data_IF_671604438343
#
_entry.id   IF_671604438343
#
_cell.length_a   1.000
_cell.length_b   1.000
_cell.length_c   1.000
_cell.angle_alpha   90.00
_cell.angle_beta   90.00
_cell.angle_gamma   90.00
#
_symmetry.space_group_name_H-M   'P 1'
#
loop_
_entity.id
_entity.type
_entity.pdbx_description
1 polymer ?
#
# COMPACT_ATOMS: atom_id res chain seq x y z
N UNK A 1 22.29 -1.75 -9.45
CA UNK A 1 22.00 -3.03 -8.53
C UNK A 1 20.93 -3.39 -9.26
N UNK A 2 21.10 -4.87 -9.31
CA UNK A 2 19.76 -5.76 -10.08
C UNK A 2 18.69 -5.75 -9.00
N UNK A 3 17.38 -5.14 -9.33
CA UNK A 3 15.71 -4.79 -8.67
C UNK A 3 15.57 -6.30 -8.56
N UNK A 4 15.74 -7.18 -9.06
CA UNK A 4 15.05 -8.23 -8.78
C UNK A 4 15.96 -9.44 -7.76
N UNK A 5 17.29 -9.15 -7.27
CA UNK A 5 18.04 -9.39 -6.29
C UNK A 5 17.85 -8.96 -5.09
N UNK A 6 17.07 -10.06 -3.88
CA UNK A 6 16.73 -9.50 -2.64
C UNK A 6 17.74 -10.16 -1.92
N UNK A 7 17.83 -9.98 -0.64
CA UNK A 7 18.94 -10.68 0.40
C UNK A 7 17.47 -11.55 0.95
N UNK A 8 17.63 -12.77 0.88
CA UNK A 8 16.27 -13.36 1.56
C UNK A 8 16.80 -13.74 3.22
N UNK A 9 18.24 -13.76 3.62
CA UNK A 9 18.20 -14.15 4.30
C UNK A 9 18.47 -12.72 5.19
N UNK A 10 18.67 -11.75 5.10
CA UNK A 10 19.03 -10.69 5.40
C UNK A 10 17.28 -9.96 5.80
N UNK A 11 16.80 -9.87 4.85
CA UNK A 11 15.11 -9.44 5.13
C UNK A 11 14.63 -11.13 6.06
N UNK A 12 14.92 -12.29 6.64
CA UNK A 12 14.51 -13.00 7.37
C UNK A 12 14.52 -11.80 8.87
N UNK A 13 16.41 -11.67 9.03
CA UNK A 13 16.50 -11.35 9.78
C UNK A 13 15.74 -9.89 10.27
N UNK A 14 15.78 -8.73 9.29
CA UNK A 14 14.72 -7.69 8.91
C UNK A 14 13.09 -8.33 9.94
N UNK A 15 12.29 -8.96 9.51
CA UNK A 15 11.22 -9.65 9.77
C UNK A 15 10.94 -9.68 11.25
N UNK A 16 12.05 -10.61 11.74
CA UNK A 16 12.52 -11.21 13.06
C UNK A 16 12.50 -10.47 14.30
N UNK A 17 13.79 -9.27 13.70
CA UNK A 17 13.93 -8.25 14.58
C UNK A 17 12.16 -7.36 14.56
N UNK A 18 11.80 -7.09 13.58
CA UNK A 18 10.46 -6.30 13.48
C UNK A 18 9.48 -6.91 14.22
N UNK A 19 9.12 -8.36 13.99
CA UNK A 19 8.07 -9.04 14.80
C UNK A 19 8.79 -9.04 16.92
N UNK A 20 9.72 -8.93 16.80
CA UNK A 20 10.00 -9.19 18.05
C UNK A 20 10.01 -7.80 18.86
N UNK A 21 10.06 -7.03 18.40
CA UNK A 21 9.86 -5.38 18.48
C UNK A 21 8.17 -5.34 18.67
N UNK A 22 7.31 -6.30 18.58
CA UNK A 22 6.24 -5.93 18.52
C UNK A 22 4.92 -5.26 17.63
N UNK A 23 5.81 -5.20 15.91
CA UNK A 23 5.48 -4.87 14.67
C UNK A 23 4.62 -5.99 13.94
N UNK A 24 3.74 -5.48 13.58
CA UNK A 24 2.80 -6.19 12.77
C UNK A 24 2.16 -6.45 11.86
N UNK A 25 2.74 -5.07 11.27
CA UNK A 25 2.10 -4.60 10.29
C UNK A 25 3.67 -4.67 9.10
N UNK A 26 2.84 -5.21 7.91
CA UNK A 26 4.02 -5.33 6.65
C UNK A 26 3.58 -5.28 5.20
N UNK A 27 3.93 -4.18 4.38
CA UNK A 27 4.10 -3.26 3.67
C UNK A 27 4.68 -4.07 2.16
N UNK A 28 4.09 -3.86 1.35
CA UNK A 28 4.90 -4.32 -0.29
C UNK A 28 3.40 -3.77 -1.24
N UNK A 29 4.17 -4.40 -3.12
CA UNK A 29 3.06 -3.93 -3.82
C UNK A 29 3.27 -5.18 -4.29
N UNK A 30 2.47 -5.04 -5.82
CA UNK A 30 2.53 -5.87 -7.08
C UNK A 30 3.85 -5.47 -7.34
N UNK A 31 4.22 -4.55 -8.10
CA UNK A 31 5.36 -4.06 -8.50
C UNK A 31 6.41 -4.02 -8.20
N UNK A 32 6.64 -3.74 -6.67
CA UNK A 32 8.61 -3.58 -5.65
C UNK A 32 8.96 -4.84 -6.22
N UNK A 33 10.13 -4.51 -6.92
CA UNK A 33 11.66 -5.00 -6.93
C UNK A 33 10.69 -5.74 -8.33
N UNK A 34 10.27 -5.71 -9.32
CA UNK A 34 9.50 -6.21 -10.60
C UNK A 34 8.71 -7.56 -10.09
N UNK A 35 7.84 -6.98 -8.93
CA UNK A 35 7.20 -8.40 -8.34
C UNK A 35 7.87 -9.11 -7.68
N UNK A 36 9.13 -9.37 -7.45
CA UNK A 36 9.98 -10.24 -6.58
C UNK A 36 9.32 -10.24 -4.87
N UNK A 37 9.71 -8.69 -4.11
CA UNK A 37 8.70 -8.25 -3.05
C UNK A 37 7.89 -8.91 -2.69
N UNK A 38 6.60 -8.93 -3.15
CA UNK A 38 5.93 -10.50 -2.58
C UNK A 38 5.98 -11.59 -2.60
N UNK A 39 6.91 -12.28 -3.67
CA UNK A 39 7.52 -13.73 -3.36
C UNK A 39 8.55 -13.58 -1.91
N UNK A 40 10.06 -12.25 -1.91
CA UNK A 40 10.22 -12.18 -1.01
C UNK A 40 9.70 -12.37 0.98
N UNK A 41 8.91 -11.35 0.78
CA UNK A 41 7.67 -11.53 1.78
C UNK A 41 7.18 -12.85 2.29
N UNK A 42 7.07 -13.85 1.32
CA UNK A 42 5.98 -14.93 1.42
C UNK A 42 7.15 -16.23 2.24
N UNK A 43 8.35 -15.64 1.69
CA UNK A 43 9.85 -16.71 2.19
C UNK A 43 10.05 -16.20 3.76
N UNK A 44 9.86 -14.53 3.54
CA UNK A 44 10.25 -14.43 4.72
C UNK A 44 9.69 -13.81 6.19
N UNK A 45 8.55 -14.08 6.30
CA UNK A 45 7.26 -13.47 6.79
C UNK A 45 5.72 -15.06 6.58
N UNK A 46 5.76 -15.00 5.56
CA UNK A 46 4.10 -15.71 5.27
C UNK A 46 4.58 -17.20 5.50
N UNK A 47 5.33 -17.92 5.13
CA UNK A 47 6.26 -19.69 5.90
C UNK A 47 6.97 -19.65 6.72
N UNK A 48 6.92 -18.20 7.73
CA UNK A 48 7.51 -18.64 8.91
C UNK A 48 6.42 -18.40 10.16
N UNK A 49 5.31 -17.55 9.80
CA UNK A 49 5.29 -17.15 10.88
C UNK A 49 3.57 -17.62 11.09
N UNK A 50 2.65 -18.02 12.30
CA UNK A 50 1.04 -17.66 11.83
C UNK A 50 0.52 -16.79 11.08
N UNK A 51 -0.15 -17.19 10.10
CA UNK A 51 -0.77 -15.95 9.78
C UNK A 51 -1.72 -15.15 10.30
N UNK A 52 -2.28 -15.25 10.70
CA UNK A 52 -3.01 -14.41 12.12
C UNK A 52 -2.01 -14.04 13.14
N UNK A 53 -0.78 -13.88 13.18
CA UNK A 53 -0.17 -12.83 14.27
C UNK A 53 0.54 -11.70 13.29
N UNK A 54 0.46 -11.93 11.98
CA UNK A 54 0.66 -10.33 11.07
C UNK A 54 -0.40 -10.38 10.21
N UNK A 55 -0.52 -8.65 10.11
CA UNK A 55 -1.14 -7.96 8.63
C UNK A 55 0.09 -8.04 7.37
N UNK A 56 -0.68 -7.95 6.26
CA UNK A 56 0.09 -7.87 4.89
C UNK A 56 -0.69 -6.82 4.64
N UNK A 57 0.06 -5.48 3.39
CA UNK A 57 -0.63 -4.83 2.82
C UNK A 57 0.00 -5.25 1.45
N UNK A 58 -1.17 -5.44 0.41
CA UNK A 58 -0.40 -5.15 -1.22
C UNK A 58 -1.11 -4.36 -1.78
N UNK A 59 -0.84 -3.73 -2.95
CA UNK A 59 -1.24 -2.69 -3.78
C UNK A 59 -1.48 -3.10 -5.48
N UNK A 60 -2.50 -2.71 -6.11
CA UNK A 60 -2.39 -2.86 -7.97
C UNK A 60 -2.39 -1.58 -8.25
N UNK A 61 -1.46 -1.50 -9.24
CA UNK A 61 -1.18 -0.56 -10.07
C UNK A 61 -2.38 -0.72 -11.73
N UNK A 62 -3.54 0.18 -11.28
CA UNK A 62 -4.46 -0.48 -12.46
C UNK A 62 -4.09 0.65 -14.00
N UNK A 63 -3.20 1.56 -13.59
CA UNK A 63 -2.85 2.47 -14.45
C UNK A 63 -1.95 1.87 -15.31
N UNK A 64 -1.21 0.98 -15.13
CA UNK A 64 0.30 0.58 -15.67
C UNK A 64 -0.28 -0.70 -16.10
N UNK A 65 -1.47 -1.57 -16.31
CA UNK A 65 -1.76 -2.42 -16.46
C UNK A 65 -2.83 -2.07 -18.30
N UNK A 66 -2.63 -3.17 -18.69
CA UNK A 66 -3.00 -2.85 -20.55
C UNK A 66 -4.36 -2.84 -20.63
N UNK A 67 -5.59 -3.84 -19.62
CA UNK A 67 -6.63 -4.17 -19.21
C UNK A 67 -7.07 -3.98 -18.30
N UNK A 68 -8.63 -3.98 -18.60
CA UNK A 68 -9.02 -3.96 -16.72
C UNK A 68 -9.23 -5.38 -16.18
N UNK A 69 -9.43 -6.62 -17.04
CA UNK A 69 -8.60 -7.89 -16.87
C UNK A 69 -7.58 -7.82 -15.68
N UNK A 70 -6.41 -7.46 -16.73
CA UNK A 70 -4.96 -7.78 -16.26
C UNK A 70 -4.91 -7.12 -14.67
N UNK A 71 -5.59 -6.00 -15.04
CA UNK A 71 -5.34 -4.79 -13.21
C UNK A 71 -6.06 -5.96 -12.07
N UNK A 72 -7.82 -6.22 -11.91
CA UNK A 72 -8.18 -7.46 -11.44
C UNK A 72 -6.98 -8.58 -11.36
N UNK A 73 -6.71 -9.42 -11.98
CA UNK A 73 -6.10 -10.11 -11.95
C UNK A 73 -4.73 -10.23 -11.27
N UNK A 74 -4.12 -8.79 -11.25
CA UNK A 74 -2.82 -8.44 -9.78
C UNK A 74 -3.36 -9.13 -8.61
N UNK A 75 -4.92 -9.10 -8.08
CA UNK A 75 -4.48 -9.78 -6.60
C UNK A 75 -4.32 -10.74 -6.87
N UNK A 76 -5.09 -11.75 -7.97
CA UNK A 76 -4.83 -13.00 -8.09
C UNK A 76 -3.25 -13.52 -7.92
N UNK A 77 -2.36 -12.71 -8.80
CA UNK A 77 -1.26 -13.00 -8.98
C UNK A 77 -0.81 -12.61 -7.39
N UNK A 78 -1.06 -11.59 -6.74
CA UNK A 78 -0.29 -11.29 -5.30
C UNK A 78 -0.39 -12.61 -4.28
N UNK A 79 -1.75 -12.82 -4.25
CA UNK A 79 -2.14 -14.37 -3.36
C UNK A 79 -1.33 -15.15 -3.59
N UNK A 80 -1.01 -15.45 -4.61
CA UNK A 80 -0.71 -16.41 -5.25
C UNK A 80 1.09 -16.28 -4.75
N UNK A 81 1.73 -15.33 -5.34
CA UNK A 81 3.58 -14.35 -4.79
C UNK A 81 3.22 -14.24 -3.02
N UNK A 82 2.59 -14.23 -2.47
CA UNK A 82 2.61 -14.40 -0.99
C UNK A 82 2.29 -15.22 -0.55
N UNK A 83 1.74 -16.11 -0.67
CA UNK A 83 1.12 -17.39 -0.44
C UNK A 83 -0.10 -17.53 0.78
N UNK A 84 -1.19 -16.70 0.38
CA UNK A 84 -1.80 -16.70 1.29
C UNK A 84 -3.17 -16.72 0.59
N UNK A 85 -4.64 -16.89 1.01
CA UNK A 85 -5.55 -17.20 1.02
C UNK A 85 -6.40 -15.73 0.77
N UNK A 86 -6.21 -14.48 1.87
CA UNK A 86 -6.79 -13.34 1.92
C UNK A 86 -5.53 -12.32 2.01
N UNK A 87 -5.78 -10.73 1.91
CA UNK A 87 -5.14 -9.74 1.84
C UNK A 87 -5.65 -8.85 2.91
N UNK A 88 -5.03 -8.39 4.47
CA UNK A 88 -5.23 -7.68 5.49
C UNK A 88 -5.58 -6.03 4.83
N UNK A 89 -4.75 -5.64 4.16
CA UNK A 89 -4.75 -4.25 3.50
C UNK A 89 -4.67 -4.50 2.34
N UNK A 90 -5.59 -4.20 1.27
CA UNK A 90 -5.93 -3.92 0.08
C UNK A 90 -5.51 -2.45 -0.63
N UNK A 91 -4.73 -1.84 -0.94
CA UNK A 91 -4.46 -0.69 -1.76
C UNK A 91 -4.62 -0.19 -3.44
N UNK A 92 -5.21 0.51 -3.74
CA UNK A 92 -5.58 0.87 -5.28
C UNK A 92 -4.21 2.03 -5.01
N UNK A 93 -3.03 1.41 -5.81
CA UNK A 93 -1.99 2.04 -5.47
C UNK A 93 -1.70 3.54 -6.34
N UNK A 94 -1.10 4.40 -5.79
CA UNK A 94 -0.29 5.79 -6.28
C UNK A 94 -1.80 6.31 -6.95
N UNK A 95 -2.95 6.85 -6.63
CA UNK A 95 -3.99 7.96 -7.14
C UNK A 95 -3.58 9.19 -7.29
N UNK A 96 -4.01 9.92 -7.90
CA UNK A 96 -3.99 11.18 -8.31
C UNK A 96 -3.63 11.50 -10.24
N UNK A 97 -3.81 12.65 -10.30
CA UNK A 97 -3.88 12.89 -11.69
C UNK A 97 -4.81 12.31 -12.57
N UNK A 98 -4.07 11.85 -13.38
CA UNK A 98 -4.73 10.98 -14.81
C UNK A 98 -4.52 9.37 -14.38
N UNK A 99 -3.86 8.98 -13.38
CA UNK A 99 -3.87 7.45 -12.87
C UNK A 99 -5.34 7.50 -12.07
N UNK A 100 -6.09 8.27 -11.47
CA UNK A 100 -7.14 7.50 -11.15
C UNK A 100 -8.18 7.36 -12.01
N UNK A 101 -8.17 7.69 -13.19
CA UNK A 101 -8.70 8.07 -14.44
C UNK A 101 -8.96 6.35 -14.38
N UNK A 102 -8.08 5.55 -14.89
CA UNK A 102 -7.97 4.22 -15.21
C UNK A 102 -8.10 3.44 -14.14
N UNK A 103 -8.43 3.74 -12.85
CA UNK A 103 -9.20 3.05 -12.03
C UNK A 103 -10.81 3.11 -11.88
N UNK A 104 -11.53 4.36 -12.46
CA UNK A 104 -12.40 4.72 -12.94
C UNK A 104 -13.26 3.63 -14.45
N UNK A 105 -12.07 3.89 -15.10
CA UNK A 105 -12.99 3.09 -16.55
C UNK A 105 -12.65 1.97 -16.08
N UNK A 106 -11.87 0.98 -15.23
CA UNK A 106 -11.71 -0.29 -15.40
C UNK A 106 -12.74 -1.13 -14.13
N UNK A 107 -13.19 0.20 -13.80
CA UNK A 107 -14.07 -0.66 -12.64
C UNK A 107 -13.86 -1.16 -10.98
N UNK A 108 -12.45 -0.60 -10.41
CA UNK A 108 -11.70 -1.17 -9.85
C UNK A 108 -12.15 -1.04 -8.82
N UNK A 109 -12.85 0.60 -8.13
CA UNK A 109 -14.01 0.76 -6.94
C UNK A 109 -14.59 -0.24 -6.71
N UNK A 110 -15.73 -0.72 -7.85
CA UNK A 110 -16.45 -1.83 -7.25
C UNK A 110 -16.15 -3.39 -7.41
N UNK A 111 -15.31 -3.79 -8.33
CA UNK A 111 -15.16 -4.82 -7.98
C UNK A 111 -13.55 -5.11 -6.55
N UNK A 112 -13.01 -4.07 -6.09
CA UNK A 112 -12.49 -3.99 -4.99
C UNK A 112 -13.37 -4.13 -3.95
N UNK A 113 -14.40 -3.64 -4.10
CA UNK A 113 -15.86 -3.44 -2.85
C UNK A 113 -16.24 -4.88 -2.78
N UNK A 114 -16.43 -5.81 -3.53
CA UNK A 114 -16.73 -7.10 -3.91
C UNK A 114 -15.64 -8.16 -3.79
N UNK A 115 -14.64 -7.47 -3.52
CA UNK A 115 -13.71 -9.00 -3.18
C UNK A 115 -13.57 -8.40 -1.67
N UNK A 116 -13.88 -7.80 -0.66
CA UNK A 116 -13.81 -6.98 0.20
C UNK A 116 -15.05 -7.69 0.60
N UNK A 117 -16.03 -7.75 0.02
CA UNK A 117 -17.95 -8.63 0.87
C UNK A 117 -17.13 -9.85 0.46
N UNK A 118 -16.58 -10.59 0.00
CA UNK A 118 -16.05 -12.11 -0.60
C UNK A 118 -15.08 -12.62 0.29
N UNK A 119 -14.57 -11.64 1.27
CA UNK A 119 -13.65 -11.99 2.36
C UNK A 119 -12.36 -12.04 1.31
N UNK A 120 -11.95 -12.05 0.82
CA UNK A 120 -10.83 -11.54 0.16
C UNK A 120 -10.48 -10.73 0.11
N UNK A 121 -10.11 -9.54 0.37
CA UNK A 121 -9.84 -8.56 1.02
C UNK A 121 -10.51 -7.88 2.41
N UNK A 122 -9.54 -7.55 3.48
CA UNK A 122 -10.29 -7.54 4.83
C UNK A 122 -10.34 -6.22 4.84
N UNK A 123 -9.40 -5.27 5.04
CA UNK A 123 -9.39 -3.28 4.34
C UNK A 123 -8.84 -2.92 3.02
N UNK A 124 -10.38 -2.09 2.40
CA UNK A 124 -9.71 -1.65 1.28
C UNK A 124 -9.34 0.14 1.53
N UNK A 125 -8.73 0.46 1.05
CA UNK A 125 -7.36 1.62 0.51
C UNK A 125 -7.05 2.38 -0.49
N UNK A 126 -6.54 3.60 -0.27
CA UNK A 126 -5.53 3.57 -1.24
C UNK A 126 -4.26 4.18 -1.24
N UNK A 127 -3.46 4.64 -2.15
CA UNK A 127 -2.16 5.11 -1.69
C UNK A 127 -2.37 6.44 -2.70
N UNK A 128 -1.70 7.67 -2.47
CA UNK A 128 -1.76 8.85 -2.68
C UNK A 128 -0.52 10.17 -2.32
N UNK A 129 0.18 9.99 -3.62
CA UNK A 129 0.93 10.58 -4.12
C UNK A 129 0.77 12.52 -4.38
N UNK A 130 -0.51 12.83 -4.03
CA UNK A 130 -0.96 14.06 -4.83
C UNK A 130 -1.23 15.13 -3.47
N UNK A 131 -1.82 16.52 -4.10
CA UNK A 131 -2.28 17.39 -2.73
C UNK A 131 -3.48 17.29 -2.36
N UNK A 132 -4.35 17.82 -1.34
CA UNK A 132 -5.28 17.53 -0.37
C UNK A 132 -6.69 17.89 -1.13
N UNK A 133 -6.30 18.66 -2.37
CA UNK A 133 -7.67 18.84 -3.07
C UNK A 133 -8.69 17.78 -3.94
N UNK A 134 -7.15 16.73 -3.94
CA UNK A 134 -7.31 15.53 -5.09
C UNK A 134 -7.39 14.66 -4.06
N UNK A 135 -7.33 14.55 -2.96
CA UNK A 135 -7.24 13.69 -1.84
C UNK A 135 -8.99 14.41 -0.91
N UNK A 136 -9.76 15.42 -1.01
CA UNK A 136 -10.62 15.72 -0.30
C UNK A 136 -11.90 15.15 -1.72
N UNK A 137 -11.63 15.37 -2.83
CA UNK A 137 -12.41 14.94 -3.38
C UNK A 137 -12.20 13.37 -3.94
N UNK A 138 -11.65 12.71 -3.89
CA UNK A 138 -11.11 11.09 -3.46
C UNK A 138 -12.05 10.09 -2.46
N UNK A 139 -12.12 11.05 -1.68
CA UNK A 139 -12.41 10.48 -0.43
C UNK A 139 -14.37 11.06 -0.39
N UNK A 140 -14.47 12.25 -0.58
CA UNK A 140 -16.03 12.33 -1.21
C UNK A 140 -16.54 11.57 -2.47
N UNK A 141 -15.95 11.22 -3.58
CA UNK A 141 -16.40 10.24 -4.10
C UNK A 141 -16.14 8.57 -4.01
N UNK A 142 -15.65 8.07 -2.90
CA UNK A 142 -15.26 7.04 -2.53
C UNK A 142 -15.61 6.72 -0.96
N UNK A 143 -16.61 7.10 0.23
CA UNK A 143 -16.71 7.15 1.44
C UNK A 143 -16.76 5.83 1.90
N UNK A 144 -16.46 4.82 1.09
CA UNK A 144 -16.55 3.34 2.25
C UNK A 144 -14.69 2.78 1.71
N UNK A 145 -13.95 3.67 1.40
CA UNK A 145 -12.50 3.11 1.80
C UNK A 145 -12.35 3.19 3.19
N UNK A 146 -11.57 2.40 3.72
CA UNK A 146 -11.11 1.64 5.26
C UNK A 146 -10.32 2.44 5.82
N UNK A 147 -9.56 3.22 5.17
CA UNK A 147 -8.23 3.66 5.48
C UNK A 147 -7.39 4.28 3.83
N UNK A 148 -6.79 5.22 4.13
CA UNK A 148 -5.72 5.97 3.14
C UNK A 148 -4.15 6.17 3.78
N UNK A 149 -3.59 5.80 2.37
CA UNK A 149 -2.10 5.38 2.50
C UNK A 149 -1.20 7.03 2.14
N UNK A 150 -0.62 7.89 3.02
CA UNK A 150 0.03 9.19 2.85
C UNK A 150 1.10 9.07 2.88
N UNK A 151 2.07 9.98 2.44
CA UNK A 151 3.35 10.59 2.74
C UNK A 151 3.44 11.52 3.49
N UNK A 152 3.96 11.07 5.30
CA UNK A 152 4.04 11.83 6.13
C UNK A 152 5.06 11.48 6.83
N UNK A 153 6.10 13.23 6.89
CA UNK A 153 7.68 13.03 7.19
C UNK A 153 7.51 14.68 7.69
N UNK A 154 8.29 14.99 8.75
CA UNK A 154 8.46 16.16 8.97
C UNK A 154 9.18 17.23 8.01
N UNK A 155 9.74 17.01 7.45
CA UNK A 155 10.05 17.82 6.15
C UNK A 155 8.60 18.10 4.81
N UNK A 156 8.10 16.98 5.03
CA UNK A 156 7.23 16.85 3.76
C UNK A 156 5.67 17.77 4.45
N UNK A 157 5.86 17.87 5.78
CA UNK A 157 4.34 18.87 6.89
C UNK A 157 3.93 20.04 6.00
N UNK A 158 4.55 21.04 5.71
CA UNK A 158 4.31 22.30 4.97
C UNK A 158 4.69 22.23 3.56
N UNK A 159 5.21 20.82 3.31
CA UNK A 159 5.63 21.33 1.25
C UNK A 159 4.78 21.38 0.86
N UNK A 160 4.59 22.44 -0.17
CA UNK A 160 3.55 22.86 -1.20
C UNK A 160 3.32 21.79 -2.13
N UNK A 161 3.91 21.17 -2.40
CA UNK A 161 3.80 19.52 -3.48
C UNK A 161 3.07 18.54 -2.85
N UNK A 162 3.69 17.93 -2.02
CA UNK A 162 3.08 16.66 -1.15
C UNK A 162 2.11 17.22 -0.38
N UNK A 163 1.73 18.51 0.31
CA UNK A 163 1.06 18.88 1.76
C UNK A 163 0.49 17.89 2.77
N UNK A 164 1.38 17.24 3.13
CA UNK A 164 1.00 16.48 4.25
C UNK A 164 0.52 16.91 5.03
N UNK A 165 0.29 17.82 5.69
CA UNK A 165 -0.64 18.64 7.32
C UNK A 165 -1.76 18.63 6.38
N UNK A 166 -2.07 18.91 4.95
CA UNK A 166 -3.04 19.65 4.90
C UNK A 166 -4.52 17.76 4.26
N UNK A 167 -3.49 16.88 3.91
CA UNK A 167 -3.94 15.70 3.57
C UNK A 167 -4.49 15.06 4.94
N UNK A 168 -3.46 15.20 5.86
CA UNK A 168 -4.04 14.71 7.31
C UNK A 168 -5.52 15.42 7.79
N UNK A 169 -5.41 16.49 7.55
CA UNK A 169 -6.83 17.16 7.61
C UNK A 169 -7.66 16.68 6.85
N UNK A 170 -7.34 16.58 5.79
CA UNK A 170 -8.55 15.94 4.88
C UNK A 170 -9.26 14.66 5.54
N UNK A 171 -8.07 13.82 5.40
CA UNK A 171 -8.35 12.81 6.27
C UNK A 171 -8.85 12.27 7.34
N UNK A 172 -8.98 13.17 7.90
CA UNK A 172 -9.08 13.54 9.25
C UNK A 172 -10.75 13.90 9.33
N UNK A 173 -10.91 15.31 8.30
CA UNK A 173 -12.44 15.61 8.12
C UNK A 173 -13.20 14.50 7.10
N UNK A 174 -12.71 13.52 6.75
CA UNK A 174 -13.42 12.56 6.00
C UNK A 174 -14.05 11.29 7.47
N UNK A 175 -13.37 11.58 8.63
CA UNK A 175 -13.11 10.03 9.73
C UNK A 175 -11.95 9.05 8.82
N UNK A 176 -11.63 9.20 7.85
CA UNK A 176 -10.54 7.83 7.60
C UNK A 176 -9.09 7.90 7.93
N UNK A 177 -9.22 6.32 8.31
CA UNK A 177 -7.35 6.41 9.34
C UNK A 177 -6.80 6.50 8.36
N UNK A 178 -5.16 7.26 8.38
CA UNK A 178 -4.24 7.43 7.86
C UNK A 178 -3.10 5.71 8.16
N UNK A 179 -2.38 5.52 7.00
CA UNK A 179 -1.35 4.65 7.41
C UNK A 179 0.22 5.56 6.71
N UNK A 180 1.02 6.29 7.47
CA UNK A 180 1.94 6.73 7.21
C UNK A 180 2.95 5.80 6.01
N UNK A 181 3.25 6.50 5.01
CA UNK A 181 4.15 6.27 4.40
C UNK A 181 5.60 7.16 3.75
N UNK A 182 6.77 6.45 4.10
CA UNK A 182 7.87 7.76 3.84
C UNK A 182 8.12 8.08 5.13
N UNK A 183 7.78 7.62 6.01
CA UNK A 183 8.51 8.27 7.46
C UNK A 183 10.13 8.78 7.42
N UNK A 184 10.75 7.59 7.11
CA UNK A 184 12.00 8.17 6.76
C UNK A 184 12.30 8.45 5.22
N UNK A 185 11.56 8.43 4.39
CA UNK A 185 11.97 9.47 2.62
C UNK A 185 12.78 8.72 2.17
N UNK A 186 12.66 7.47 2.61
CA UNK A 186 13.83 5.96 1.53
C UNK A 186 15.20 6.61 2.26
N UNK A 187 15.04 6.68 3.84
CA UNK A 187 16.22 6.78 4.39
C UNK A 187 16.35 8.18 4.48
N UNK A 188 16.81 8.65 3.72
CA UNK A 188 17.28 10.13 3.57
C UNK A 188 16.92 11.01 4.99
N UNK A 189 15.96 10.58 5.77
CA UNK A 189 15.75 11.46 7.29
C UNK A 189 16.50 10.46 8.24
N UNK A 190 16.94 8.97 8.01
CA UNK A 190 17.95 8.48 8.98
C UNK A 190 19.39 9.05 9.52
N UNK A 191 20.05 9.86 8.55
CA UNK A 191 21.45 10.48 8.52
C UNK A 191 21.23 11.66 9.09
N UNK A 192 20.43 12.09 10.10
CA UNK A 192 20.50 13.31 10.52
C UNK A 192 21.73 14.18 10.52
N UNK A 193 21.96 15.41 10.54
CA UNK A 193 22.95 15.88 10.95
C UNK A 193 23.22 16.12 12.87
N UNK A 194 23.86 16.37 13.61
CA UNK A 194 23.97 16.50 14.78
C UNK A 194 23.63 17.99 15.27
#
# INVERSE_FOLDING_TARGET
KDQKSIDIEHLKKMVDAFIEAGGTYFDTAYVYHEGESEVAMRKALVERYPRDSFTIATKCLAWAQPTAEDAKACLDTSLKRLGTDYIDFYLLHNMGGARTAKFDEYGMWEWAAQKKAEGVIKHLGFSMHDNAETLDKLLADHPDMDFVQLQVNYLDWEDPVVESRKCMEVAQKHGVPVVIMEPARGGRLADLPE
#
